data_IF_074288487576
#
_entry.id   IF_074288487576
#
_cell.length_a   1.000
_cell.length_b   1.000
_cell.length_c   1.000
_cell.angle_alpha   90.00
_cell.angle_beta   90.00
_cell.angle_gamma   90.00
#
_symmetry.space_group_name_H-M   'P 1'
#
loop_
_entity.id
_entity.type
_entity.pdbx_description
1 polymer ?
#
# COMPACT_ATOMS: atom_id res chain seq x y z
N UNK A 1 44.80 7.53 -5.54
CA UNK A 1 43.12 6.60 -5.24
C UNK A 1 42.75 8.02 -4.56
N UNK A 2 41.71 8.10 -5.46
CA UNK A 2 40.98 9.43 -5.10
C UNK A 2 40.18 8.94 -3.78
N UNK A 3 39.32 9.99 -2.89
CA UNK A 3 38.49 9.60 -2.04
C UNK A 3 37.64 8.57 -2.30
N UNK A 4 37.32 8.10 -1.15
CA UNK A 4 36.12 6.80 -1.43
C UNK A 4 34.60 7.65 -1.33
N UNK A 5 34.23 7.71 -1.91
CA UNK A 5 32.33 8.24 -1.79
C UNK A 5 32.36 7.77 -0.55
N UNK A 6 31.61 8.31 0.20
CA UNK A 6 30.99 7.81 1.52
C UNK A 6 29.63 6.90 1.09
N UNK A 7 29.18 6.27 1.58
CA UNK A 7 28.50 5.40 1.17
C UNK A 7 26.99 5.96 1.11
N UNK A 8 26.10 5.39 0.03
CA UNK A 8 24.64 5.76 0.70
C UNK A 8 24.27 4.96 1.66
N UNK A 9 23.62 5.88 2.66
CA UNK A 9 22.50 5.35 3.20
C UNK A 9 21.10 5.16 3.24
N UNK A 10 20.30 4.18 2.80
CA UNK A 10 19.10 4.07 2.37
C UNK A 10 18.51 3.94 3.85
N UNK A 11 17.33 4.28 4.54
CA UNK A 11 16.59 4.72 5.36
C UNK A 11 15.25 3.67 5.57
N UNK A 12 14.34 3.93 4.57
CA UNK A 12 13.26 3.18 4.15
C UNK A 12 13.22 3.41 2.60
N UNK A 13 11.81 3.03 2.33
CA UNK A 13 10.92 3.13 0.75
C UNK A 13 9.37 2.93 1.19
N UNK A 14 9.17 3.84 0.21
CA UNK A 14 7.45 4.22 0.69
C UNK A 14 6.71 3.90 -0.83
N UNK A 15 5.82 3.17 -0.86
CA UNK A 15 5.57 3.48 -2.63
C UNK A 15 4.38 4.63 -2.42
N UNK A 16 4.73 5.58 -3.74
CA UNK A 16 3.38 6.74 -3.55
C UNK A 16 2.26 6.42 -4.58
N UNK A 17 1.24 6.31 -4.21
CA UNK A 17 0.17 5.76 -4.57
C UNK A 17 -0.80 7.30 -5.64
N UNK A 18 -1.35 7.40 -6.53
CA UNK A 18 -2.20 8.04 -7.18
C UNK A 18 -3.67 8.43 -6.43
N UNK A 19 -4.51 9.33 -6.27
CA UNK A 19 -5.95 9.48 -6.04
C UNK A 19 -6.33 11.25 -6.67
N UNK A 20 -7.83 11.07 -6.99
CA UNK A 20 -7.84 12.16 -6.97
C UNK A 20 -8.61 13.13 -5.65
N UNK A 21 -8.56 12.48 -5.01
CA UNK A 21 -8.98 12.94 -3.80
C UNK A 21 -8.16 12.45 -2.44
N UNK A 22 -6.99 12.91 -2.10
CA UNK A 22 -6.42 12.76 -0.86
C UNK A 22 -6.98 12.42 0.52
N UNK A 23 -8.32 13.31 0.83
CA UNK A 23 -9.01 12.86 2.61
C UNK A 23 -9.57 11.55 1.67
N UNK A 24 -10.18 11.15 0.77
CA UNK A 24 -11.51 10.10 0.87
C UNK A 24 -9.88 9.00 0.67
N UNK A 25 -8.47 8.83 0.26
CA UNK A 25 -7.59 7.99 0.34
C UNK A 25 -7.65 7.98 1.93
N UNK A 26 -7.19 8.84 2.36
CA UNK A 26 -6.62 8.93 3.81
C UNK A 26 -7.87 8.28 4.76
N UNK A 27 -9.03 8.10 4.67
CA UNK A 27 -10.02 7.72 5.21
C UNK A 27 -10.27 6.14 4.84
N UNK A 28 -10.03 5.73 3.63
CA UNK A 28 -10.06 4.64 3.55
C UNK A 28 -8.84 3.67 3.85
N UNK A 29 -7.57 3.96 3.88
CA UNK A 29 -6.98 3.59 4.59
C UNK A 29 -6.66 3.79 6.56
N UNK A 30 -7.17 5.01 6.80
CA UNK A 30 -7.83 4.72 7.93
C UNK A 30 -8.42 3.40 9.02
N UNK A 31 -9.56 2.82 7.76
CA UNK A 31 -10.24 2.04 8.16
C UNK A 31 -9.72 0.84 7.89
N UNK A 32 -8.97 0.40 6.95
CA UNK A 32 -7.87 -0.36 7.05
C UNK A 32 -6.65 -0.98 8.26
N UNK A 33 -7.01 -0.08 9.05
CA UNK A 33 -6.27 0.13 10.27
C UNK A 33 -4.74 0.84 10.36
N UNK A 34 -4.55 1.67 8.97
CA UNK A 34 -3.65 2.85 9.26
C UNK A 34 -3.34 3.64 9.72
N UNK A 35 -2.65 4.20 10.39
CA UNK A 35 -2.73 5.55 10.73
C UNK A 35 -1.88 6.38 10.11
N UNK A 36 -3.15 7.83 9.93
CA UNK A 36 -2.65 8.71 8.65
C UNK A 36 -2.79 10.13 9.05
N UNK A 37 -2.15 10.77 7.94
CA UNK A 37 -1.64 11.98 8.11
C UNK A 37 -1.88 12.32 7.24
N UNK A 38 -2.01 13.74 6.87
CA UNK A 38 -2.37 14.87 5.81
C UNK A 38 -1.28 15.45 5.70
N UNK A 39 -0.50 15.99 4.48
CA UNK A 39 0.59 16.45 4.47
C UNK A 39 0.24 17.92 4.32
N UNK A 40 -0.27 17.81 3.18
CA UNK A 40 -1.31 19.24 2.56
C UNK A 40 -2.60 18.54 1.84
N UNK A 41 -3.46 19.36 0.89
CA UNK A 41 -4.69 19.29 0.25
C UNK A 41 -4.33 18.13 -0.51
N UNK A 42 -3.02 17.96 -1.25
CA UNK A 42 -1.95 17.17 -2.21
C UNK A 42 -1.54 16.23 -2.05
N UNK A 43 -0.99 15.91 -0.84
CA UNK A 43 -0.03 14.97 -0.42
C UNK A 43 -0.90 14.14 0.97
N UNK A 44 -0.07 12.42 1.49
CA UNK A 44 -0.68 12.43 2.80
C UNK A 44 -0.24 11.11 2.70
N UNK A 45 0.16 9.95 3.84
CA UNK A 45 0.96 9.61 4.73
C UNK A 45 -0.34 8.36 4.95
N UNK A 46 0.28 7.02 5.24
CA UNK A 46 -0.55 6.32 5.92
C UNK A 46 0.51 5.04 6.58
N UNK A 47 0.72 5.02 7.70
CA UNK A 47 1.58 3.83 8.04
C UNK A 47 1.02 2.72 9.06
N UNK A 48 1.01 1.31 9.09
CA UNK A 48 0.56 0.57 9.81
C UNK A 48 2.10 -0.64 10.68
N UNK A 49 2.23 -0.73 11.06
CA UNK A 49 3.62 -1.16 11.35
C UNK A 49 4.98 -0.51 10.96
N UNK A 50 5.80 -1.26 10.56
CA UNK A 50 6.92 -0.69 9.81
C UNK A 50 6.62 -0.30 8.24
N UNK A 51 4.91 -0.34 7.86
CA UNK A 51 5.41 -0.11 6.79
C UNK A 51 4.48 1.30 6.31
N UNK A 52 4.88 2.04 5.20
CA UNK A 52 4.50 3.62 5.25
C UNK A 52 3.83 3.31 3.57
N UNK A 53 3.22 3.77 2.92
CA UNK A 53 2.69 4.37 1.98
C UNK A 53 2.12 5.80 2.17
N UNK A 54 2.72 6.57 0.95
CA UNK A 54 2.42 7.89 0.83
C UNK A 54 1.11 7.79 -0.64
N UNK A 55 0.30 9.06 -0.15
CA UNK A 55 -0.50 9.29 -1.87
C UNK A 55 -0.24 10.73 -1.98
N UNK A 56 -0.52 10.96 -3.47
CA UNK A 56 -0.23 11.71 -4.37
C UNK A 56 -1.78 12.11 -4.96
N UNK A 57 -1.75 13.63 -4.53
CA UNK A 57 -2.87 14.31 -5.69
C UNK A 57 -2.39 14.29 -6.82
N UNK A 58 -3.55 13.73 -8.14
CA UNK A 58 -3.16 13.58 -9.39
C UNK A 58 -4.91 13.76 -10.01
N UNK A 59 -5.12 14.96 -10.78
CA UNK A 59 -6.79 15.36 -11.14
C UNK A 59 -7.01 14.23 -12.47
N UNK A 60 -5.78 13.85 -13.09
CA UNK A 60 -5.86 13.07 -14.41
C UNK A 60 -5.64 11.50 -14.10
N UNK A 61 -5.93 11.21 -12.49
CA UNK A 61 -5.69 9.49 -12.00
C UNK A 61 -6.40 8.76 -12.78
N UNK A 62 -5.88 7.62 -13.46
CA UNK A 62 -6.20 6.51 -14.29
C UNK A 62 -6.32 5.24 -13.28
N UNK A 63 -7.43 4.93 -12.80
CA UNK A 63 -7.03 3.52 -12.29
C UNK A 63 -6.25 2.29 -13.54
N UNK A 64 -6.40 2.42 -14.46
CA UNK A 64 -6.13 1.13 -14.73
C UNK A 64 -4.54 2.17 -15.54
N UNK A 65 -3.88 3.12 -15.46
CA UNK A 65 -2.80 3.47 -16.19
C UNK A 65 -1.95 3.92 -14.89
N UNK A 66 -2.35 4.57 -14.34
CA UNK A 66 -1.73 5.37 -12.84
C UNK A 66 -1.70 5.36 -11.37
N UNK A 67 -2.29 3.90 -11.41
CA UNK A 67 -2.60 3.03 -9.87
C UNK A 67 -1.37 2.79 -9.76
N UNK A 68 -1.13 2.76 -8.15
CA UNK A 68 0.39 1.81 -7.83
C UNK A 68 0.14 0.41 -7.45
N UNK A 69 1.42 -0.69 -7.46
CA UNK A 69 1.32 -1.48 -6.66
C UNK A 69 2.42 -1.70 -5.53
N UNK A 70 2.24 -2.39 -4.35
CA UNK A 70 2.98 -2.38 -3.17
C UNK A 70 2.77 -4.11 -2.58
N UNK A 71 3.77 -4.92 -2.68
CA UNK A 71 3.67 -6.09 -2.04
C UNK A 71 4.30 -6.07 -0.67
N UNK A 72 3.47 -6.78 0.37
CA UNK A 72 3.60 -6.71 1.57
C UNK A 72 3.94 -7.72 2.12
N UNK A 73 4.92 -8.03 2.64
CA UNK A 73 5.27 -9.30 3.57
C UNK A 73 4.47 -9.30 5.33
N UNK A 74 3.63 -10.17 5.39
CA UNK A 74 2.73 -10.55 6.33
C UNK A 74 2.61 -11.58 6.71
N UNK A 75 2.76 -11.49 8.34
CA UNK A 75 2.23 -13.04 9.14
C UNK A 75 1.09 -13.86 8.68
N UNK A 76 -0.26 -13.42 8.75
CA UNK A 76 -0.62 -14.20 8.42
C UNK A 76 -2.11 -13.95 7.14
N UNK A 77 -1.97 -14.03 5.98
CA UNK A 77 -2.70 -13.24 4.78
C UNK A 77 -3.86 -13.00 5.03
N UNK A 78 -4.58 -14.70 5.64
CA UNK A 78 -5.83 -15.17 6.17
C UNK A 78 -6.59 -13.78 6.96
N UNK A 79 -5.93 -13.46 7.91
CA UNK A 79 -6.07 -12.26 9.27
C UNK A 79 -6.06 -11.25 8.57
N UNK A 80 -5.40 -10.89 7.27
CA UNK A 80 -5.52 -9.54 6.14
C UNK A 80 -6.58 -9.47 5.82
N UNK A 81 -7.03 -10.69 5.10
CA UNK A 81 -8.11 -10.23 4.47
C UNK A 81 -9.17 -10.97 5.11
N UNK A 82 -9.59 -11.14 6.29
CA UNK A 82 -10.52 -10.69 6.79
C UNK A 82 -10.69 -9.42 7.22
N UNK A 83 -9.45 -9.08 7.70
CA UNK A 83 -9.62 -7.49 8.16
C UNK A 83 -10.03 -6.35 7.23
N UNK A 84 -9.63 -6.42 6.30
CA UNK A 84 -9.10 -5.50 5.46
C UNK A 84 -10.61 -5.68 4.07
N UNK A 85 -11.11 -7.11 3.94
CA UNK A 85 -12.41 -7.49 3.25
C UNK A 85 -13.59 -6.78 3.41
N UNK A 86 -14.25 -6.72 4.50
CA UNK A 86 -14.98 -5.92 4.97
C UNK A 86 -15.32 -4.28 5.29
N UNK A 87 -13.99 -3.66 4.93
CA UNK A 87 -14.13 -1.93 4.58
C UNK A 87 -14.16 -1.99 3.11
N UNK A 88 -15.17 -0.75 3.14
CA UNK A 88 -16.16 -0.14 1.79
C UNK A 88 -15.39 0.25 1.26
N UNK A 89 -15.80 -0.13 -0.10
CA UNK A 89 -15.06 0.64 -1.09
C UNK A 89 -14.32 0.04 -1.86
N UNK A 90 -13.48 -0.62 -1.39
CA UNK A 90 -12.29 -1.62 -2.06
C UNK A 90 -13.03 -2.94 -2.63
N UNK A 91 -12.12 -3.77 -3.54
CA UNK A 91 -11.74 -4.99 -3.65
C UNK A 91 -10.78 -5.83 -3.06
N UNK A 92 -10.98 -7.21 -2.95
CA UNK A 92 -10.00 -8.12 -2.13
C UNK A 92 -10.28 -9.08 -3.36
N UNK A 93 -9.04 -9.62 -2.98
CA UNK A 93 -8.70 -11.27 -3.59
C UNK A 93 -8.49 -11.87 -2.18
N UNK A 94 -9.10 -13.13 -2.13
CA UNK A 94 -8.95 -14.27 -1.10
C UNK A 94 -7.69 -14.72 -0.99
N UNK A 95 -6.64 -14.99 0.07
CA UNK A 95 -5.83 -15.43 0.09
C UNK A 95 -5.86 -17.24 -0.51
N UNK A 96 -4.70 -17.34 -1.17
CA UNK A 96 -4.61 -18.62 -2.05
C UNK A 96 -3.45 -19.28 -1.88
N UNK A 97 -2.75 -20.36 -2.31
CA UNK A 97 -1.50 -21.16 -1.86
C UNK A 97 -1.00 -20.94 -3.27
N UNK A 98 -0.07 -20.68 -3.47
CA UNK A 98 1.03 -20.34 -4.67
C UNK A 98 1.56 -21.35 -4.79
N UNK A 99 2.07 -21.24 -6.58
CA UNK A 99 3.05 -22.81 -6.77
C UNK A 99 4.90 -22.35 -6.23
N UNK A 100 4.65 -21.09 -5.79
CA UNK A 100 5.60 -20.49 -5.40
C UNK A 100 6.26 -20.67 -4.22
N UNK A 101 5.57 -20.87 -3.19
CA UNK A 101 5.34 -21.37 -1.97
C UNK A 101 4.93 -20.30 -0.94
N UNK A 102 4.01 -19.72 -1.43
CA UNK A 102 3.81 -18.88 -0.52
C UNK A 102 2.25 -18.48 -0.37
N UNK A 103 1.56 -18.08 0.51
CA UNK A 103 -0.04 -17.55 0.44
C UNK A 103 -0.39 -16.21 0.42
N UNK A 104 -0.96 -16.20 -0.52
CA UNK A 104 -1.45 -14.76 -1.25
C UNK A 104 -2.26 -13.98 -0.83
N UNK A 105 -2.79 -12.64 -0.80
CA UNK A 105 -4.21 -12.28 -1.54
C UNK A 105 -3.89 -10.60 -2.49
N UNK A 106 -4.58 -10.29 -2.08
CA UNK A 106 -4.81 -8.73 -2.53
C UNK A 106 -6.20 -7.94 -1.75
N UNK A 107 -5.70 -6.33 -1.85
CA UNK A 107 -6.60 -5.41 -1.51
C UNK A 107 -6.77 -4.04 -2.58
N UNK A 108 -7.61 -3.94 -3.52
CA UNK A 108 -7.55 -2.75 -4.79
C UNK A 108 -8.14 -1.69 -3.60
N UNK A 109 -7.62 -0.61 -3.91
CA UNK A 109 -8.17 0.45 -2.98
C UNK A 109 -9.52 1.17 -4.21
N UNK A 110 -10.10 2.36 -3.44
CA UNK A 110 -11.14 2.90 -4.37
C UNK A 110 -10.46 3.19 -5.56
N UNK A 111 -9.15 3.63 -5.67
CA UNK A 111 -8.77 4.27 -6.93
C UNK A 111 -7.47 3.60 -7.56
N UNK A 112 -8.11 2.30 -7.43
CA UNK A 112 -7.02 0.94 -8.14
C UNK A 112 -6.08 0.24 -7.91
N UNK A 113 -5.35 1.50 -6.24
CA UNK A 113 -3.76 1.07 -6.01
C UNK A 113 -4.58 -0.24 -5.60
N UNK A 114 -3.01 -1.21 -5.54
CA UNK A 114 -3.08 -2.86 -4.82
C UNK A 114 -1.85 -2.76 -4.24
N UNK A 115 -2.43 -3.22 -3.06
CA UNK A 115 -1.47 -3.87 -1.93
C UNK A 115 -1.98 -5.35 -2.26
N UNK A 116 -1.09 -6.15 -2.71
CA UNK A 116 -0.34 -7.33 -2.70
C UNK A 116 0.11 -7.80 -1.39
N UNK A 117 -0.51 -9.03 -0.79
CA UNK A 117 0.31 -8.92 0.51
C UNK A 117 0.31 -11.02 0.39
N UNK A 118 1.32 -11.52 1.06
CA UNK A 118 1.69 -12.59 1.47
C UNK A 118 2.97 -13.46 2.49
N UNK A 119 2.70 -14.51 2.75
CA UNK A 119 3.77 -14.86 3.63
C UNK A 119 4.28 -16.57 3.22
N UNK A 120 5.31 -16.48 3.39
CA UNK A 120 6.08 -17.64 3.14
C UNK A 120 5.06 -19.14 3.49
N UNK A 121 5.14 -19.95 2.69
CA UNK A 121 4.43 -21.19 3.34
C UNK A 121 5.14 -22.51 4.12
#
# INVERSE_FOLDING_TARGET
MGAEAEPVTLRSVAPVFSTTDVARWLEHYRGLGFEVEPHDGDYGFAQLGSVQVHVSRNDDHDPSTTAGCAYLEVDDPDMVWRRWSIVPGGKDVEPVDTDYGTREGAHIDPDGNLLRYGSLR
#
